data_IF_879946446492
#
_entry.id   IF_879946446492
#
_cell.length_a   1.000
_cell.length_b   1.000
_cell.length_c   1.000
_cell.angle_alpha   90.00
_cell.angle_beta   90.00
_cell.angle_gamma   90.00
#
_symmetry.space_group_name_H-M   'P 1'
#
loop_
_entity.id
_entity.type
_entity.pdbx_description
1 polymer ?
#
# COMPACT_ATOMS: atom_id res chain seq x y z
N UNK A 1 -5.57 -5.74 -28.59
CA UNK A 1 -5.13 -5.94 -27.49
C UNK A 1 -4.11 -4.99 -26.48
N UNK A 2 -4.28 -3.82 -27.10
CA UNK A 2 -3.85 -2.81 -26.40
C UNK A 2 -5.03 -2.01 -25.58
N UNK A 3 -6.32 -1.66 -25.89
CA UNK A 3 -6.94 -1.67 -25.07
C UNK A 3 -7.36 -2.35 -23.64
N UNK A 4 -7.48 -3.53 -23.85
CA UNK A 4 -7.97 -4.62 -22.26
C UNK A 4 -5.98 -3.90 -21.65
N UNK A 5 -5.25 -4.08 -21.94
CA UNK A 5 -3.86 -3.32 -21.24
C UNK A 5 -3.83 -2.33 -20.52
N UNK A 6 -4.74 -1.07 -21.04
CA UNK A 6 -4.94 0.11 -20.66
C UNK A 6 -6.16 0.22 -19.73
N UNK A 7 -6.93 -0.35 -19.71
CA UNK A 7 -8.41 -0.70 -19.07
C UNK A 7 -7.46 -1.42 -17.38
N UNK A 8 -6.87 -2.57 -17.65
CA UNK A 8 -6.27 -3.09 -16.96
C UNK A 8 -5.52 -1.67 -15.45
N UNK A 9 -4.77 -1.43 -16.79
CA UNK A 9 -3.60 -0.51 -15.54
C UNK A 9 -4.57 0.92 -15.37
N UNK A 10 -5.08 1.43 -15.91
CA UNK A 10 -6.39 2.80 -15.72
C UNK A 10 -6.69 1.99 -14.07
N UNK A 11 -7.77 1.03 -14.05
CA UNK A 11 -8.11 0.32 -12.46
C UNK A 11 -7.27 -0.37 -11.51
N UNK A 12 -5.81 -0.48 -12.12
CA UNK A 12 -4.76 -0.65 -11.07
C UNK A 12 -4.60 0.24 -10.34
N UNK A 13 -4.03 1.53 -11.22
CA UNK A 13 -4.04 2.88 -10.89
C UNK A 13 -4.75 3.76 -9.94
N UNK A 14 -6.31 3.75 -10.49
CA UNK A 14 -7.24 3.79 -9.18
C UNK A 14 -7.10 3.52 -8.02
N UNK A 15 -7.10 1.90 -8.09
CA UNK A 15 -7.39 1.12 -6.62
C UNK A 15 -6.32 1.69 -6.32
N UNK A 16 -5.00 1.53 -6.16
CA UNK A 16 -3.84 2.12 -5.52
C UNK A 16 -4.03 3.53 -4.85
N UNK A 17 -4.86 4.75 -5.88
CA UNK A 17 -4.76 6.19 -5.55
C UNK A 17 -5.94 5.86 -4.36
N UNK A 18 -7.05 4.74 -4.61
CA UNK A 18 -8.11 4.80 -3.43
C UNK A 18 -7.30 4.71 -2.44
N UNK A 19 -6.58 3.47 -2.04
CA UNK A 19 -5.52 2.92 -1.00
C UNK A 19 -4.80 4.16 -0.56
N UNK A 20 -4.23 4.71 -1.18
CA UNK A 20 -3.40 5.86 -0.58
C UNK A 20 -4.50 7.14 0.02
N UNK A 21 -5.66 7.53 -1.02
CA UNK A 21 -6.44 8.13 -0.22
C UNK A 21 -7.12 7.55 1.37
N UNK A 22 -7.45 6.27 1.30
CA UNK A 22 -7.63 5.64 1.87
C UNK A 22 -7.15 5.81 4.06
N UNK A 23 -5.80 5.51 3.42
CA UNK A 23 -5.03 5.78 4.76
C UNK A 23 -4.73 7.45 5.11
N UNK A 24 -4.55 8.24 4.06
CA UNK A 24 -4.66 9.46 4.46
C UNK A 24 -5.86 10.05 5.69
N UNK A 25 -7.01 9.30 5.03
CA UNK A 25 -8.27 9.87 5.67
C UNK A 25 -8.55 9.03 7.33
N UNK A 26 -7.91 7.62 7.20
CA UNK A 26 -7.59 6.76 8.35
C UNK A 26 -6.44 7.62 9.13
N UNK A 27 -5.77 8.23 9.35
CA UNK A 27 -4.89 9.15 9.99
C UNK A 27 -5.35 10.64 11.13
N UNK A 28 -6.04 11.62 10.24
CA UNK A 28 -6.61 12.57 11.07
C UNK A 28 -7.91 11.64 11.78
N UNK A 29 -8.76 11.06 11.55
CA UNK A 29 -9.64 10.09 12.63
C UNK A 29 -9.03 9.29 13.67
N UNK A 30 -7.74 8.81 13.33
CA UNK A 30 -7.00 8.11 14.60
C UNK A 30 -6.26 8.60 15.48
N UNK A 31 -5.44 9.89 14.97
CA UNK A 31 -4.54 10.59 15.52
C UNK A 31 -5.02 11.43 15.08
N UNK A 32 -5.32 12.89 16.04
CA UNK A 32 -5.67 13.59 16.16
C UNK A 32 -5.44 15.01 16.60
N UNK A 33 -4.67 14.80 17.63
CA UNK A 33 -3.72 15.28 18.26
C UNK A 33 -1.87 15.42 17.47
N UNK A 34 -1.99 14.19 16.77
CA UNK A 34 -0.38 14.34 15.73
C UNK A 34 -0.53 13.85 14.58
N UNK A 35 -1.51 14.43 13.73
CA UNK A 35 -1.46 14.03 12.49
C UNK A 35 -0.66 14.67 11.80
N UNK A 36 0.24 15.55 11.80
CA UNK A 36 1.29 16.17 11.36
C UNK A 36 2.30 15.09 11.37
N UNK A 37 2.75 14.41 12.12
CA UNK A 37 4.00 13.56 12.33
C UNK A 37 3.67 12.27 12.52
N UNK A 38 2.35 11.76 11.94
CA UNK A 38 1.69 10.75 11.58
C UNK A 38 1.89 11.03 9.73
N UNK A 39 1.55 11.58 8.83
CA UNK A 39 1.68 11.72 7.89
C UNK A 39 2.45 12.24 7.55
N UNK A 40 3.61 12.54 7.92
CA UNK A 40 5.10 12.79 7.79
C UNK A 40 6.06 11.57 7.84
N UNK A 41 5.48 10.26 8.84
CA UNK A 41 6.16 9.48 8.94
C UNK A 41 5.76 8.20 7.83
N UNK A 42 4.58 8.60 7.76
CA UNK A 42 3.43 8.09 6.04
C UNK A 42 4.01 8.63 5.27
N UNK A 43 4.48 9.39 4.74
CA UNK A 43 4.88 10.19 3.56
C UNK A 43 6.32 9.75 3.40
N UNK A 44 7.14 9.47 4.16
CA UNK A 44 8.51 8.78 4.59
C UNK A 44 8.55 7.37 4.14
N UNK A 45 7.72 6.53 4.57
CA UNK A 45 7.94 5.22 4.13
C UNK A 45 6.71 5.21 2.96
N UNK A 46 6.25 6.05 2.70
CA UNK A 46 6.01 6.09 0.83
C UNK A 46 6.82 6.10 0.13
N UNK A 47 7.55 7.57 0.33
CA UNK A 47 8.96 7.78 -0.54
C UNK A 47 9.88 6.98 -0.76
N UNK A 48 10.54 6.36 0.60
CA UNK A 48 11.44 5.10 0.19
C UNK A 48 10.43 3.48 0.11
N UNK A 49 9.14 3.78 -0.20
CA UNK A 49 9.08 2.36 -1.14
C UNK A 49 9.10 2.88 -2.28
N UNK A 50 8.36 4.19 -2.78
CA UNK A 50 8.40 5.07 -4.42
C UNK A 50 9.67 4.06 -4.79
N UNK A 51 10.68 4.96 -4.03
CA UNK A 51 12.70 4.86 -4.55
C UNK A 51 12.75 3.85 -5.18
N UNK A 52 12.47 3.15 -3.59
CA UNK A 52 12.81 1.17 -4.03
C UNK A 52 12.28 0.88 -5.40
N UNK A 53 10.85 0.75 -5.53
CA UNK A 53 9.96 0.42 -7.10
C UNK A 53 10.97 1.20 -7.83
N UNK A 54 10.68 2.17 -8.02
CA UNK A 54 11.23 2.91 -9.24
C UNK A 54 12.46 2.05 -9.18
N UNK A 55 13.76 2.29 -8.74
CA UNK A 55 14.94 1.46 -8.89
C UNK A 55 14.52 -0.15 -9.09
N UNK A 56 14.05 -0.90 -8.84
CA UNK A 56 13.41 -1.91 -9.39
C UNK A 56 12.97 -2.08 -10.95
N UNK A 57 11.93 -1.48 -10.99
CA UNK A 57 11.69 -1.03 -12.68
C UNK A 57 12.63 -0.44 -13.27
N UNK A 58 13.93 0.28 -13.08
CA UNK A 58 14.73 0.74 -13.57
C UNK A 58 15.75 -0.20 -13.76
N UNK A 59 16.28 -1.02 -13.10
CA UNK A 59 17.32 -1.94 -12.94
C UNK A 59 16.70 -3.19 -13.49
N UNK A 60 15.39 -3.43 -13.97
CA UNK A 60 14.31 -4.41 -14.35
C UNK A 60 14.46 -3.77 -16.14
N UNK A 61 13.95 -3.10 -16.54
CA UNK A 61 14.08 -2.49 -17.82
C UNK A 61 15.28 -2.36 -18.45
N UNK A 62 16.58 -2.18 -17.25
CA UNK A 62 17.96 -2.56 -17.99
C UNK A 62 18.87 -3.95 -18.57
N UNK A 63 18.13 -4.72 -17.91
CA UNK A 63 18.25 -6.52 -17.39
C UNK A 63 17.70 -6.99 -18.88
N UNK A 64 16.54 -6.78 -18.55
CA UNK A 64 15.11 -7.75 -19.36
C UNK A 64 14.94 -7.15 -20.33
N UNK A 65 14.99 -6.08 -20.71
CA UNK A 65 14.47 -5.32 -22.47
C UNK A 65 12.92 -4.55 -22.19
N UNK A 66 12.04 -5.26 -21.07
CA UNK A 66 10.70 -5.10 -20.86
C UNK A 66 10.31 -4.66 -19.51
N UNK A 67 9.05 -4.34 -19.29
CA UNK A 67 8.76 -3.80 -18.19
C UNK A 67 8.14 -4.79 -16.83
N UNK A 68 8.19 -5.88 -17.78
CA UNK A 68 6.65 -7.46 -17.38
C UNK A 68 7.73 -7.94 -16.21
N UNK A 69 9.29 -7.82 -16.01
CA UNK A 69 9.67 -8.15 -14.55
C UNK A 69 9.84 -7.68 -13.63
N UNK A 70 9.75 -6.08 -13.82
CA UNK A 70 9.39 -4.83 -12.83
C UNK A 70 8.11 -4.35 -12.52
N UNK A 71 6.88 -5.12 -13.09
CA UNK A 71 5.80 -5.42 -12.86
C UNK A 71 5.12 -6.56 -12.10
N UNK A 72 5.35 -7.39 -11.94
CA UNK A 72 5.80 -8.81 -11.80
C UNK A 72 6.26 -8.43 -10.06
N UNK A 73 7.29 -7.96 -9.94
CA UNK A 73 8.04 -6.96 -8.69
C UNK A 73 7.48 -6.81 -7.60
N UNK A 74 6.37 -5.65 -8.77
CA UNK A 74 5.20 -4.56 -7.95
C UNK A 74 4.44 -5.27 -7.21
N UNK A 75 4.14 -6.59 -7.96
CA UNK A 75 2.94 -7.43 -7.96
C UNK A 75 2.74 -8.41 -6.72
N UNK A 76 3.93 -8.77 -6.28
CA UNK A 76 4.42 -9.14 -4.91
C UNK A 76 5.02 -8.46 -3.94
N UNK A 77 5.36 -7.21 -4.25
CA UNK A 77 4.83 -6.31 -3.31
C UNK A 77 3.89 -6.01 -2.50
N UNK A 78 2.78 -5.40 -3.98
CA UNK A 78 1.39 -5.48 -3.27
C UNK A 78 0.74 -6.54 -2.68
N UNK A 79 0.82 -7.93 -2.93
CA UNK A 79 1.10 -8.87 -2.03
C UNK A 79 1.28 -9.27 -0.87
N UNK A 80 2.21 -8.75 -0.31
CA UNK A 80 3.06 -8.78 0.82
C UNK A 80 2.45 -7.60 1.46
N UNK A 81 1.93 -6.00 1.11
CA UNK A 81 1.01 -5.42 1.71
C UNK A 81 0.13 -5.88 1.83
N UNK A 82 -1.23 -6.22 1.05
CA UNK A 82 -1.99 -6.75 1.90
C UNK A 82 -2.20 -7.71 2.72
N UNK A 83 -1.03 -8.89 2.94
CA UNK A 83 -0.83 -10.02 3.58
C UNK A 83 -0.48 -9.19 5.21
N UNK A 84 0.75 -8.30 4.81
CA UNK A 84 0.77 -7.43 6.05
C UNK A 84 -0.47 -7.06 6.87
N UNK A 85 -1.20 -5.87 5.94
CA UNK A 85 -2.24 -5.38 6.13
C UNK A 85 -3.66 -6.47 6.98
N UNK A 86 -3.61 -7.72 6.18
CA UNK A 86 -4.78 -8.64 6.89
C UNK A 86 -4.24 -9.25 8.19
N UNK A 87 -2.73 -9.54 8.40
CA UNK A 87 -1.77 -9.83 9.58
C UNK A 87 -1.94 -9.12 10.67
N UNK A 88 -2.21 -7.09 10.81
CA UNK A 88 -2.45 -6.57 11.84
C UNK A 88 -4.08 -5.99 11.71
N UNK A 89 -4.99 -6.54 10.84
CA UNK A 89 -6.15 -6.43 11.13
C UNK A 89 -6.62 -7.83 11.97
N UNK A 90 -5.97 -9.00 12.02
CA UNK A 90 -5.69 -9.79 12.44
C UNK A 90 -5.64 -10.14 14.47
N UNK A 91 -4.54 -9.19 14.34
CA UNK A 91 -3.82 -9.08 15.47
C UNK A 91 -4.26 -7.72 16.38
N UNK A 92 -5.22 -6.91 15.69
CA UNK A 92 -5.94 -5.45 16.23
C UNK A 92 -7.76 -6.25 16.54
N UNK A 93 -7.83 -6.72 15.88
CA UNK A 93 -9.51 -7.75 15.79
C UNK A 93 -8.94 -8.68 17.10
N UNK A 94 -7.79 -9.43 17.62
CA UNK A 94 -7.58 -10.28 19.42
C UNK A 94 -7.24 -9.29 19.94
N UNK A 95 -6.18 -8.62 20.28
CA UNK A 95 -6.51 -7.48 21.11
C UNK A 95 -7.29 -6.46 21.35
N UNK A 96 -7.99 -6.48 20.71
CA UNK A 96 -9.25 -5.21 21.16
C UNK A 96 -10.80 -6.29 21.57
N UNK A 97 -10.96 -7.07 20.69
CA UNK A 97 -11.76 -8.58 21.37
C UNK A 97 -11.53 -9.11 22.30
N UNK A 98 -10.04 -8.51 23.05
CA UNK A 98 -9.93 -9.09 24.75
C UNK A 98 -10.06 -7.49 25.33
N UNK A 99 -9.87 -6.54 24.90
CA UNK A 99 -10.50 -5.28 25.61
C UNK A 99 -11.87 -5.25 25.47
N UNK A 100 -12.49 -6.10 24.65
CA UNK A 100 -14.07 -5.27 24.85
C UNK A 100 -14.50 -6.43 25.40
N UNK A 101 -14.20 -7.42 26.44
CA UNK A 101 -14.77 -8.27 27.57
C UNK A 101 -15.21 -6.84 28.95
N UNK A 102 -15.73 -6.22 28.47
CA UNK A 102 -17.22 -4.55 28.73
C UNK A 102 -17.77 -4.69 28.36
N UNK A 103 -18.92 -5.58 28.42
CA UNK A 103 -20.23 -5.35 28.70
C UNK A 103 -21.62 -4.83 27.51
N UNK A 104 -21.96 -5.57 27.26
CA UNK A 104 -23.10 -5.21 26.48
C UNK A 104 -24.29 -4.06 26.71
#
# INVERSE_FOLDING_TARGET
MGWLAVALFSVGTLCLGMGNGAVFQLLPQRFRNEVGVMTGLVGFAGGLGGFFLAKALATSKGMTGGFMAGFLFFSVLALLGVAGLTFVKTRWRTTWGAVSGARI
#
